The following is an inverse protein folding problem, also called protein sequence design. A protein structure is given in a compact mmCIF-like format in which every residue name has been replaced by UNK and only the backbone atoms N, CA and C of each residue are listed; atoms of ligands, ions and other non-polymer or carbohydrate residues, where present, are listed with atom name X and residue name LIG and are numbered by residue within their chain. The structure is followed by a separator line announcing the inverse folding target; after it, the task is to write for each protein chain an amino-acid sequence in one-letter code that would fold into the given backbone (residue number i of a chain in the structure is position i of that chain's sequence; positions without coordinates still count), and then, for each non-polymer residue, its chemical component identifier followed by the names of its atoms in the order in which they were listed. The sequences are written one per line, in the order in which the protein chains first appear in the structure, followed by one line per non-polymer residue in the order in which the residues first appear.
data_IF_640893376407
#
_entry.id   IF_640893376407
#
_cell.length_a   1.000
_cell.length_b   1.000
_cell.length_c   1.000
_cell.angle_alpha   90.00
_cell.angle_beta   90.00
_cell.angle_gamma   90.00
#
_symmetry.space_group_name_H-M   'P 1'
#
loop_
_entity.id
_entity.type
_entity.pdbx_description
1 polymer ?
#
# COMPACT_ATOMS: atom_id res chain seq x y z
N UNK A 1 -18.06 -12.72 -18.27
CA UNK A 1 -17.08 -11.81 -17.14
C UNK A 1 -15.77 -12.23 -17.53
N UNK A 2 -15.43 -11.00 -17.91
CA UNK A 2 -14.01 -10.65 -18.43
C UNK A 2 -13.56 -10.22 -16.78
N UNK A 3 -12.55 -11.06 -16.40
CA UNK A 3 -11.41 -11.14 -15.55
C UNK A 3 -11.00 -9.11 -15.79
N UNK A 4 -11.31 -8.64 -14.51
CA UNK A 4 -10.05 -7.01 -14.44
C UNK A 4 -8.66 -7.37 -14.36
N UNK A 5 -8.36 -6.66 -15.67
CA UNK A 5 -6.93 -6.83 -16.03
C UNK A 5 -5.95 -6.10 -14.64
N UNK A 6 -5.61 -6.68 -13.88
CA UNK A 6 -5.35 -6.88 -12.33
C UNK A 6 -3.62 -6.20 -12.49
N UNK A 7 -3.43 -6.23 -14.19
CA UNK A 7 -1.85 -5.70 -14.16
C UNK A 7 -1.95 -3.65 -14.25
N UNK A 8 -1.60 -3.79 -13.08
CA UNK A 8 -0.98 -1.75 -12.36
C UNK A 8 0.63 -2.14 -13.07
N UNK A 9 0.74 -1.57 -14.18
CA UNK A 9 2.24 -1.67 -14.66
C UNK A 9 1.41 -0.22 -15.12
N UNK A 10 3.23 0.57 -14.36
CA UNK A 10 3.48 1.65 -14.48
C UNK A 10 3.26 1.91 -15.75
N UNK A 11 3.07 3.15 -16.02
CA UNK A 11 2.76 4.04 -17.25
C UNK A 11 4.45 3.89 -18.03
N UNK A 12 4.58 3.28 -19.22
CA UNK A 12 5.46 2.60 -20.03
C UNK A 12 6.60 3.60 -20.06
N UNK A 13 7.77 4.19 -18.83
CA UNK A 13 8.33 5.45 -19.86
C UNK A 13 9.76 5.66 -18.83
N UNK A 14 9.20 5.00 -17.02
CA UNK A 14 10.75 4.62 -16.60
C UNK A 14 10.34 3.24 -15.85
N UNK A 15 10.95 1.95 -16.19
CA UNK A 15 10.96 0.69 -15.40
C UNK A 15 11.89 1.05 -14.06
N UNK A 16 11.19 1.52 -12.98
CA UNK A 16 12.46 1.05 -11.89
C UNK A 16 13.37 0.25 -11.81
N UNK A 17 14.39 0.62 -12.04
CA UNK A 17 15.88 -0.79 -12.20
C UNK A 17 15.36 -1.84 -11.35
N UNK A 18 15.52 -3.08 -11.64
CA UNK A 18 14.70 -3.68 -10.44
C UNK A 18 15.77 -3.87 -9.40
N UNK A 19 15.31 -4.00 -8.69
CA UNK A 19 15.72 -4.15 -6.87
C UNK A 19 16.67 -5.13 -7.18
N UNK A 20 18.15 -4.53 -6.60
CA UNK A 20 19.18 -5.82 -6.58
C UNK A 20 19.59 -5.96 -5.09
N UNK A 21 19.54 -7.54 -4.49
CA UNK A 21 19.86 -7.93 -3.42
C UNK A 21 21.47 -7.28 -3.08
N UNK A 22 22.09 -6.87 -3.74
CA UNK A 22 23.38 -6.47 -3.90
C UNK A 22 23.24 -4.75 -3.00
N UNK A 23 24.11 -4.74 -2.03
CA UNK A 23 24.34 -3.23 -1.70
C UNK A 23 24.88 -2.46 -2.42
N UNK A 24 24.26 -1.28 -2.68
CA UNK A 24 24.55 -0.14 -3.79
C UNK A 24 25.33 1.04 -2.78
N UNK A 25 26.57 1.16 -4.11
CA UNK A 25 27.57 2.45 -2.94
C UNK A 25 26.79 3.78 -2.26
N UNK A 26 26.95 3.98 -1.41
CA UNK A 26 26.47 5.23 -1.12
C UNK A 26 26.29 6.40 -2.29
N UNK A 27 24.92 7.37 -2.33
CA UNK A 27 25.01 8.35 -3.88
C UNK A 27 26.46 9.38 -3.15
N UNK A 28 26.88 10.23 -4.40
CA UNK A 28 28.11 11.20 -3.94
C UNK A 28 27.03 12.41 -3.28
N UNK A 29 28.35 13.32 -2.91
CA UNK A 29 26.75 14.38 -2.09
C UNK A 29 26.12 14.16 -0.96
N UNK A 30 25.71 13.41 -0.56
CA UNK A 30 24.79 12.95 0.30
C UNK A 30 25.39 12.42 2.02
N UNK A 31 25.63 13.21 2.41
CA UNK A 31 26.05 12.93 4.05
C UNK A 31 24.99 11.73 5.19
N UNK A 32 25.95 10.78 5.48
CA UNK A 32 25.72 9.65 6.59
C UNK A 32 24.61 9.70 7.12
N UNK A 33 24.48 11.36 7.81
CA UNK A 33 23.07 11.45 8.53
C UNK A 33 22.25 12.25 7.82
N UNK A 34 22.28 12.85 6.23
CA UNK A 34 20.83 12.95 5.72
C UNK A 34 20.35 10.89 4.74
N UNK A 35 21.34 10.44 4.63
CA UNK A 35 21.10 9.19 3.94
C UNK A 35 19.86 8.13 5.15
N UNK A 36 20.39 8.29 6.65
CA UNK A 36 19.62 7.71 7.91
C UNK A 36 18.58 8.53 7.87
N UNK A 37 18.29 9.54 7.48
CA UNK A 37 17.35 10.66 7.74
C UNK A 37 16.00 9.87 6.34
N UNK A 38 16.67 10.11 5.44
CA UNK A 38 16.22 9.93 4.22
C UNK A 38 15.21 8.06 4.46
N UNK A 39 16.26 7.05 4.94
CA UNK A 39 15.49 5.64 4.67
C UNK A 39 14.67 5.85 5.90
N UNK A 40 14.84 6.45 7.22
CA UNK A 40 13.81 6.39 8.11
C UNK A 40 12.12 7.14 7.65
N UNK A 41 12.64 8.32 6.94
CA UNK A 41 11.31 8.83 6.15
C UNK A 41 10.64 8.28 5.65
N UNK A 42 11.26 7.34 4.11
CA UNK A 42 11.10 6.62 3.19
C UNK A 42 10.75 4.99 4.00
N UNK A 43 11.12 4.53 5.28
CA UNK A 43 10.06 3.87 5.99
C UNK A 43 8.88 4.07 6.40
N UNK A 44 8.99 5.53 7.22
CA UNK A 44 7.20 5.87 7.69
C UNK A 44 6.83 5.87 6.58
N UNK A 45 6.91 6.54 5.25
CA UNK A 45 5.63 6.35 4.01
C UNK A 45 5.55 5.25 3.52
N UNK A 46 6.27 4.15 3.54
CA UNK A 46 6.04 2.58 3.33
C UNK A 46 4.64 2.13 4.35
N UNK A 47 5.15 2.54 5.79
CA UNK A 47 4.05 1.77 6.86
C UNK A 47 2.70 2.58 6.78
N UNK A 48 2.99 4.25 6.83
CA UNK A 48 1.76 4.93 6.21
C UNK A 48 0.68 4.77 5.55
N UNK A 49 1.50 3.87 4.24
CA UNK A 49 0.97 3.62 3.08
C UNK A 49 -0.05 2.29 3.36
N UNK A 50 0.86 1.28 4.26
CA UNK A 50 -0.22 0.03 4.60
C UNK A 50 -0.96 0.14 5.68
N UNK A 51 -0.79 1.05 6.95
CA UNK A 51 -1.65 2.09 7.78
C UNK A 51 -3.16 2.45 7.01
N UNK A 52 -3.10 3.23 6.16
CA UNK A 52 -4.30 4.08 5.10
C UNK A 52 -5.13 2.88 4.87
N UNK A 53 -3.67 1.89 4.19
CA UNK A 53 -4.93 0.98 3.31
C UNK A 53 -5.68 0.23 4.21
N UNK A 54 -5.09 -0.42 5.87
CA UNK A 54 -6.20 -1.06 6.48
C UNK A 54 -7.22 -0.16 7.00
N UNK A 55 -7.10 1.12 7.57
CA UNK A 55 -8.07 2.07 7.87
C UNK A 55 -9.21 2.57 6.95
N UNK A 56 -8.92 2.05 5.24
CA UNK A 56 -9.44 2.67 4.10
C UNK A 56 -9.70 4.18 4.28
N UNK A 57 -8.27 4.71 4.48
CA UNK A 57 -8.01 6.27 4.63
C UNK A 57 -7.98 6.64 3.24
N UNK A 58 -8.45 6.93 2.18
CA UNK A 58 -8.43 7.25 0.91
C UNK A 58 -7.68 8.55 0.66
N UNK A 59 -8.30 9.62 1.39
CA UNK A 59 -7.49 10.98 1.51
C UNK A 59 -6.11 10.99 2.11
N UNK A 60 -5.83 9.82 3.16
CA UNK A 60 -4.35 10.24 3.98
C UNK A 60 -3.86 9.41 2.56
N UNK A 61 -4.21 8.12 2.10
CA UNK A 61 -3.53 7.39 0.95
C UNK A 61 -2.91 7.97 -0.22
N UNK A 62 -3.57 9.07 -1.00
CA UNK A 62 -2.93 9.45 -2.00
C UNK A 62 -2.36 10.64 -1.40
N UNK A 63 -2.38 11.35 -0.43
CA UNK A 63 -1.44 12.40 -0.29
C UNK A 63 -0.24 11.94 0.29
N UNK A 64 0.18 10.32 0.20
CA UNK A 64 1.40 10.02 0.50
C UNK A 64 2.17 9.99 -0.99
N UNK A 65 1.54 10.43 -2.30
CA UNK A 65 1.91 10.13 -3.52
C UNK A 65 2.22 11.55 -4.28
N UNK A 66 2.84 11.89 -4.85
CA UNK A 66 2.97 13.26 -5.62
C UNK A 66 1.95 13.60 -6.43
N UNK A 67 1.79 14.69 -6.41
CA UNK A 67 0.53 15.64 -7.13
C UNK A 67 -0.18 14.99 -8.33
N UNK A 68 0.98 14.97 -9.37
CA UNK A 68 0.52 14.81 -10.53
C UNK A 68 1.24 12.53 -11.07
N UNK A 69 0.85 11.83 -9.86
CA UNK A 69 0.80 10.88 -9.96
C UNK A 69 0.45 10.22 -10.84
N UNK A 70 0.88 9.24 -11.56
CA UNK A 70 0.10 8.39 -12.47
C UNK A 70 -0.84 7.56 -11.99
N UNK A 71 -2.17 7.29 -12.65
CA UNK A 71 -3.23 6.66 -12.04
C UNK A 71 -3.86 5.59 -12.81
N UNK A 72 -2.81 5.34 -13.87
CA UNK A 72 -3.53 4.64 -15.28
C UNK A 72 -4.30 4.85 -15.74
N UNK A 73 -4.72 3.77 -16.97
CA UNK A 73 -5.08 4.66 -18.37
C UNK A 73 -5.00 5.97 -18.71
N UNK A 74 -4.12 6.42 -18.49
CA UNK A 74 -3.30 7.84 -18.67
C UNK A 74 -4.48 8.72 -18.10
N UNK A 75 -4.56 8.79 -17.25
CA UNK A 75 -5.07 9.24 -16.14
C UNK A 75 -4.41 10.05 -14.91
N UNK A 76 -4.12 11.09 -14.40
CA UNK A 76 -3.33 11.39 -13.71
C UNK A 76 -3.43 12.08 -12.57
N UNK A 77 -2.65 12.42 -11.44
CA UNK A 77 -3.26 13.04 -9.97
C UNK A 77 -3.89 12.12 -9.26
N UNK A 78 -3.55 12.91 -7.78
CA UNK A 78 -4.34 12.17 -6.68
C UNK A 78 -5.58 12.05 -6.67
N UNK A 79 -6.80 12.81 -6.91
CA UNK A 79 -8.11 12.80 -7.05
C UNK A 79 -8.76 11.27 -8.13
N UNK A 80 -7.93 11.17 -9.03
CA UNK A 80 -7.74 9.89 -10.49
C UNK A 80 -7.11 9.04 -9.60
N UNK A 81 -6.37 8.83 -8.81
CA UNK A 81 -5.65 7.60 -7.70
C UNK A 81 -6.59 7.44 -6.92
N UNK A 82 -7.68 8.40 -5.94
CA UNK A 82 -8.46 8.15 -4.98
C UNK A 82 -9.40 6.79 -5.74
N UNK A 83 -10.33 7.59 -6.53
CA UNK A 83 -10.81 6.62 -7.10
C UNK A 83 -10.58 5.18 -8.03
N UNK A 84 -9.13 5.18 -8.02
CA UNK A 84 -8.61 3.52 -8.55
C UNK A 84 -8.80 2.79 -7.20
N UNK A 85 -8.28 3.28 -6.23
CA UNK A 85 -8.28 3.17 -4.51
C UNK A 85 -9.95 2.42 -4.69
N UNK A 86 -10.67 3.35 -4.74
CA UNK A 86 -11.99 2.92 -4.08
C UNK A 86 -12.20 2.13 -5.12
N UNK A 87 -12.73 1.55 -6.20
CA UNK A 87 -12.95 0.97 -7.45
C UNK A 87 -12.35 -0.53 -7.01
N UNK A 88 -10.31 -0.61 -6.48
CA UNK A 88 -10.09 -1.75 -6.43
C UNK A 88 -10.29 -2.17 -5.21
N UNK A 89 -10.66 -1.46 -3.97
CA UNK A 89 -11.23 -2.17 -2.74
C UNK A 89 -12.53 -2.79 -2.64
N UNK A 90 -13.18 -2.10 -3.96
CA UNK A 90 -14.42 -2.42 -4.00
C UNK A 90 -15.22 -3.01 -2.69
N UNK A 91 -15.80 -4.64 -2.94
CA UNK A 91 -16.56 -5.06 -1.90
C UNK A 91 -16.16 -5.16 -0.55
N UNK A 92 -14.54 -5.24 -0.42
CA UNK A 92 -13.71 -5.89 0.37
C UNK A 92 -13.74 -4.82 1.77
N UNK A 93 -14.87 -5.39 2.87
CA UNK A 93 -14.92 -5.09 4.23
C UNK A 93 -13.72 -5.17 5.14
N UNK A 94 -12.38 -6.01 4.94
CA UNK A 94 -11.37 -5.83 5.91
C UNK A 94 -10.53 -5.93 5.02
N UNK A 95 -9.16 -5.12 4.47
CA UNK A 95 -7.97 -4.94 4.15
C UNK A 95 -7.13 -5.14 5.14
N UNK A 96 -6.30 -6.17 5.12
CA UNK A 96 -4.90 -6.09 6.29
C UNK A 96 -3.93 -6.45 5.34
N UNK A 97 -2.69 -5.08 5.74
CA UNK A 97 -1.76 -4.72 4.61
C UNK A 97 -0.96 -4.73 5.41
N UNK A 98 0.66 -5.80 6.22
CA UNK A 98 1.29 -6.24 6.82
C UNK A 98 3.03 -5.76 5.87
N UNK A 99 3.78 -4.95 6.44
CA UNK A 99 4.88 -4.60 5.80
C UNK A 99 5.73 -5.66 6.44
N UNK A 100 6.04 -6.51 5.63
CA UNK A 100 7.56 -7.70 6.17
C UNK A 100 9.07 -7.18 5.98
N UNK A 101 9.16 -6.89 5.15
CA UNK A 101 10.92 -6.52 4.43
C UNK A 101 10.40 -5.53 3.69
N UNK A 102 11.91 -4.18 3.70
CA UNK A 102 11.86 -3.22 2.92
C UNK A 102 13.47 -2.78 2.82
N UNK A 103 13.63 -2.69 1.46
CA UNK A 103 15.05 -2.33 0.94
C UNK A 103 14.81 -1.13 0.17
N UNK A 104 15.43 -0.31 0.51
CA UNK A 104 15.56 1.43 0.19
C UNK A 104 16.69 1.30 -0.82
N UNK A 105 17.17 1.93 -1.64
CA UNK A 105 18.55 2.16 -2.25
C UNK A 105 18.37 4.15 -3.11
N UNK A 106 18.97 4.81 -2.10
CA UNK A 106 18.77 6.11 -2.49
C UNK A 106 19.35 6.41 -3.93
N UNK A 107 19.70 7.14 -4.93
CA UNK A 107 19.69 7.44 -6.64
C UNK A 107 20.78 8.51 -6.04
N UNK A 108 20.23 9.88 -4.97
CA UNK A 108 20.61 10.82 -4.92
C UNK A 108 19.79 11.79 -3.61
N UNK A 109 19.98 12.70 -3.69
CA UNK A 109 19.38 13.21 -2.04
C UNK A 109 18.25 13.70 -2.22
N UNK A 110 17.44 13.39 -3.52
CA UNK A 110 16.14 13.61 -3.84
C UNK A 110 15.06 12.38 -4.70
N UNK A 111 15.99 11.73 -4.43
CA UNK A 111 15.40 10.40 -5.51
C UNK A 111 16.21 9.23 -4.70
N UNK A 112 14.76 8.04 -4.76
CA UNK A 112 15.36 6.63 -4.38
C UNK A 112 14.38 5.84 -5.07
N UNK A 113 14.68 4.13 -5.10
CA UNK A 113 13.86 3.77 -5.55
C UNK A 113 13.93 2.32 -4.13
N UNK A 114 12.98 1.28 -4.29
CA UNK A 114 12.76 0.35 -3.13
C UNK A 114 12.07 -1.00 -3.89
N UNK A 115 12.25 -2.02 -2.82
CA UNK A 115 11.43 -3.29 -2.75
C UNK A 115 10.91 -3.21 -1.53
N UNK A 116 9.87 -3.69 -1.46
CA UNK A 116 8.58 -3.83 -0.22
C UNK A 116 8.57 -4.88 -0.32
N UNK A 117 8.58 -6.03 0.68
CA UNK A 117 7.25 -7.34 0.69
C UNK A 117 6.42 -7.13 1.51
N UNK A 118 4.82 -7.65 1.22
CA UNK A 118 3.84 -7.94 2.04
C UNK A 118 3.24 -8.76 2.45
N UNK A 119 2.33 -8.53 3.53
CA UNK A 119 1.20 -9.75 3.23
C UNK A 119 0.10 -9.27 3.50
N UNK A 120 -0.89 -9.66 2.54
CA UNK A 120 -1.97 -9.00 2.59
C UNK A 120 -3.24 -10.14 2.87
N UNK A 121 -3.98 -10.35 3.86
CA UNK A 121 -5.36 -10.20 3.81
C UNK A 121 -6.76 -9.43 3.50
N UNK A 122 -7.95 -10.27 2.45
CA UNK A 122 -9.02 -9.37 2.22
C UNK A 122 -9.87 -10.09 2.17
N UNK A 123 -11.29 -9.79 2.73
CA UNK A 123 -12.53 -10.23 3.25
C UNK A 123 -13.64 -9.29 2.93
N UNK A 124 -14.59 -10.11 2.50
CA UNK A 124 -15.99 -9.68 2.32
C UNK A 124 -16.51 -10.77 2.50
N UNK A 125 -17.99 -10.41 1.69
CA UNK A 125 -18.91 -11.60 1.91
C UNK A 125 -18.79 -12.48 1.44
N UNK A 126 -18.82 -13.83 2.17
CA UNK A 126 -18.39 -14.73 1.48
C UNK A 126 -17.26 -15.39 1.32
N UNK A 127 -15.81 -14.64 1.23
CA UNK A 127 -14.60 -14.65 0.39
C UNK A 127 -13.58 -14.40 1.59
N UNK A 128 -12.74 -14.92 1.72
CA UNK A 128 -11.45 -14.41 2.48
C UNK A 128 -9.74 -15.23 1.62
N UNK A 129 -9.51 -13.75 1.06
CA UNK A 129 -8.24 -14.07 0.42
C UNK A 129 -6.93 -13.52 1.27
N UNK A 130 -5.90 -14.67 0.66
CA UNK A 130 -4.68 -14.30 1.19
C UNK A 130 -3.62 -14.15 0.66
N UNK A 131 -2.63 -12.95 0.30
CA UNK A 131 -1.58 -12.62 -0.74
C UNK A 131 -0.25 -12.31 0.19
N UNK A 132 0.72 -12.78 -0.73
CA UNK A 132 2.09 -12.79 -0.40
C UNK A 132 2.53 -11.61 -2.03
N UNK A 133 2.91 -10.60 -1.32
CA UNK A 133 3.14 -9.34 -2.57
C UNK A 133 4.30 -8.63 -2.56
N UNK A 134 4.81 -8.29 -3.74
CA UNK A 134 6.57 -7.39 -3.94
C UNK A 134 5.34 -5.98 -4.12
N UNK A 135 5.96 -4.70 -3.45
CA UNK A 135 5.76 -3.49 -4.16
C UNK A 135 7.45 -2.96 -4.88
N UNK A 136 7.53 -2.53 -6.32
CA UNK A 136 8.79 -2.12 -6.55
C UNK A 136 8.14 -0.42 -6.55
N UNK A 137 8.89 0.38 -5.74
CA UNK A 137 8.78 1.61 -5.26
C UNK A 137 9.42 2.68 -6.27
N UNK A 138 9.14 4.17 -6.60
CA UNK A 138 9.81 5.02 -6.83
C UNK A 138 9.67 6.02 -6.02
N UNK A 139 10.46 6.56 -5.44
CA UNK A 139 10.22 7.77 -4.66
C UNK A 139 11.01 9.35 -5.36
N UNK A 140 10.35 10.29 -4.74
CA UNK A 140 10.90 11.59 -4.98
C UNK A 140 10.11 12.68 -3.60
N UNK A 141 11.85 13.27 -3.67
CA UNK A 141 11.28 14.30 -2.16
C UNK A 141 11.23 15.66 -3.13
N UNK A 142 9.66 15.97 -2.28
CA UNK A 142 9.57 17.49 -3.14
C UNK A 142 9.20 18.48 -1.64
N UNK A 143 10.07 19.25 -1.82
CA UNK A 143 9.73 20.29 -0.67
C UNK A 143 10.24 20.04 0.89
N UNK A 144 11.11 19.16 0.57
CA UNK A 144 11.60 18.21 1.51
C UNK A 144 11.13 16.87 2.67
N UNK A 145 9.89 16.50 1.82
CA UNK A 145 9.21 15.56 2.05
C UNK A 145 9.14 14.68 0.98
N UNK A 146 9.39 13.20 1.62
CA UNK A 146 9.27 12.04 0.33
C UNK A 146 8.13 11.74 0.13
N UNK A 147 8.08 11.45 -1.07
CA UNK A 147 6.50 10.89 -1.59
C UNK A 147 6.82 9.33 -2.94
N UNK A 148 5.53 8.51 -2.84
CA UNK A 148 6.07 7.76 -4.12
C UNK A 148 5.31 8.69 -5.16
N UNK A 149 6.13 8.16 -6.31
CA UNK A 149 5.93 8.59 -7.49
C UNK A 149 5.32 6.93 -8.75
N UNK A 150 5.50 6.22 -7.95
CA UNK A 150 4.98 4.81 -8.56
C UNK A 150 4.98 3.72 -7.47
N UNK A 151 4.45 2.80 -7.93
CA UNK A 151 4.26 1.72 -7.14
C UNK A 151 3.87 0.58 -7.89
N UNK A 152 4.33 -0.46 -8.22
CA UNK A 152 4.00 -1.72 -8.56
C UNK A 152 3.88 -2.55 -7.60
N UNK A 153 2.81 -3.52 -8.11
CA UNK A 153 2.48 -4.62 -7.17
C UNK A 153 2.76 -5.69 -8.35
N UNK A 154 3.60 -6.68 -7.41
CA UNK A 154 3.74 -7.97 -7.56
C UNK A 154 3.19 -8.87 -6.86
N UNK A 155 2.62 -10.24 -7.81
CA UNK A 155 2.25 -11.43 -6.80
C UNK A 155 3.28 -12.19 -6.67
N UNK A 156 3.48 -12.86 -5.17
CA UNK A 156 3.70 -13.94 -5.69
C UNK A 156 2.97 -15.26 -5.31
N UNK A 157 1.83 -15.25 -4.59
CA UNK A 157 0.76 -16.13 -4.64
C UNK A 157 -0.62 -15.35 -4.18
N UNK A 158 -1.64 -15.91 -4.89
CA UNK A 158 -2.99 -15.38 -4.07
C UNK A 158 -4.14 -16.76 -3.52
N UNK A 159 -4.26 -16.76 -2.33
CA UNK A 159 -4.96 -18.17 -2.09
C UNK A 159 -6.40 -17.58 -1.77
N UNK A 160 -7.56 -18.27 -1.64
CA UNK A 160 -8.97 -18.29 -1.35
C UNK A 160 -9.13 -19.18 -0.08
N UNK A 161 -8.93 -18.80 0.92
CA UNK A 161 -8.86 -19.26 2.43
C UNK A 161 -10.47 -19.66 3.02
N UNK A 162 -10.73 -21.23 3.16
CA UNK A 162 -11.59 -21.74 3.85
C UNK A 162 -12.14 -20.31 5.32
N UNK A 163 -11.10 -20.65 5.76
CA UNK A 163 -11.65 -19.69 7.11
C UNK A 163 -12.28 -18.27 7.08
N UNK A 164 -13.69 -18.26 7.61
CA UNK A 164 -14.06 -16.98 7.63
C UNK A 164 -14.02 -16.29 8.41
N UNK A 165 -12.90 -15.36 8.77
CA UNK A 165 -12.84 -14.93 10.30
C UNK A 165 -13.89 -13.74 10.81
N UNK A 166 -14.30 -13.13 9.68
CA UNK A 166 -15.89 -11.85 9.68
C UNK A 166 -16.90 -12.82 9.98
N UNK A 167 -17.00 -14.47 9.92
CA UNK A 167 -17.95 -15.12 10.06
C UNK A 167 -18.16 -15.30 11.68
N UNK A 168 -16.91 -15.19 12.04
CA UNK A 168 -16.75 -15.71 13.94
C UNK A 168 -17.77 -14.61 14.61
N UNK A 169 -18.17 -15.56 16.07
CA UNK A 169 -19.15 -14.53 16.62
C UNK A 169 -18.00 -13.35 17.39
N UNK A 170 -18.57 -12.35 17.73
CA UNK A 170 -17.47 -11.29 18.08
C UNK A 170 -16.45 -11.74 19.62
N UNK A 171 -15.59 -11.53 19.48
CA UNK A 171 -14.79 -11.76 21.07
C UNK A 171 -14.90 -11.46 21.84
N UNK A 172 -14.48 -11.99 22.97
CA UNK A 172 -14.76 -11.33 24.35
C UNK A 172 -13.48 -11.08 24.69
N UNK A 173 -12.57 -10.01 24.15
CA UNK A 173 -11.62 -9.59 24.18
C UNK A 173 -11.77 -8.75 25.43
N UNK A 174 -10.83 -8.80 27.04
CA UNK A 174 -9.43 -8.93 26.65
C UNK A 174 -10.16 -11.15 27.12
N UNK A 175 -10.71 -10.87 27.94
CA UNK A 175 -10.87 -12.28 28.41
C UNK A 175 -11.08 -13.68 27.13
N UNK A 176 -10.90 -13.68 26.00
CA UNK A 176 -11.05 -14.43 25.15
C UNK A 176 -10.14 -13.45 23.51
N UNK A 177 -9.31 -14.35 22.82
CA UNK A 177 -8.91 -14.03 21.85
C UNK A 177 -9.66 -14.44 20.44
N UNK A 178 -10.58 -15.34 20.85
CA UNK A 178 -11.42 -15.81 19.75
C UNK A 178 -12.62 -15.51 19.65
N UNK A 179 -12.37 -15.25 17.87
CA UNK A 179 -13.65 -14.44 17.50
C UNK A 179 -13.18 -12.86 16.64
N UNK A 180 -14.13 -12.17 16.10
CA UNK A 180 -14.35 -11.55 15.30
C UNK A 180 -13.80 -10.29 16.11
N UNK A 181 -12.80 -9.48 16.17
CA UNK A 181 -12.22 -7.78 16.90
C UNK A 181 -13.19 -7.25 16.63
N UNK A 182 -13.54 -5.62 16.69
CA UNK A 182 -13.78 -4.44 16.41
C UNK A 182 -13.02 -3.25 15.55
N UNK A 183 -12.01 -3.55 15.03
CA UNK A 183 -11.62 -3.10 13.95
C UNK A 183 -11.48 -3.85 12.76
N UNK A 184 -11.81 -3.29 11.06
CA UNK A 184 -11.89 -1.71 11.42
C UNK A 184 -12.59 -1.06 11.64
N UNK A 185 -13.73 -1.80 12.06
CA UNK A 185 -14.71 -0.97 11.88
C UNK A 185 -15.60 -0.18 13.21
N UNK A 186 -14.66 -0.21 13.85
CA UNK A 186 -14.17 1.33 14.90
C UNK A 186 -13.56 2.66 14.60
N UNK A 187 -12.85 2.49 13.09
CA UNK A 187 -12.25 3.75 12.67
C UNK A 187 -12.74 4.52 11.97
N UNK A 188 -12.73 5.97 12.14
CA UNK A 188 -14.02 6.79 11.62
C UNK A 188 -13.59 6.91 10.08
N UNK A 189 -12.57 6.60 9.83
CA UNK A 189 -12.35 6.69 8.05
C UNK A 189 -13.10 5.81 7.42
N UNK A 190 -13.18 4.23 7.65
CA UNK A 190 -13.67 3.34 7.55
C UNK A 190 -15.10 3.51 7.42
N UNK A 191 -15.49 3.91 8.45
CA UNK A 191 -16.91 4.00 8.75
C UNK A 191 -17.68 5.24 7.51
N UNK A 192 -16.67 6.21 7.44
CA UNK A 192 -17.12 7.31 6.22
C UNK A 192 -17.12 7.01 4.91
N UNK A 193 -16.12 6.22 4.87
CA UNK A 193 -16.42 5.18 3.39
C UNK A 193 -17.26 4.43 2.95
N UNK A 194 -17.45 3.55 3.97
CA UNK A 194 -19.03 2.72 3.82
C UNK A 194 -20.03 3.28 3.65
N UNK A 195 -20.76 4.44 4.59
CA UNK A 195 -21.31 5.44 4.16
C UNK A 195 -21.63 6.10 2.88
N UNK A 196 -20.52 6.37 2.25
CA UNK A 196 -21.04 6.88 1.18
C UNK A 196 -20.60 5.63 -0.18
N UNK A 197 -20.70 4.64 0.15
CA UNK A 197 -20.87 3.43 -0.51
C UNK A 197 -22.34 2.49 -0.89
N UNK A 198 -22.93 2.95 0.10
CA UNK A 198 -24.20 2.71 0.41
C UNK A 198 -24.97 3.12 -0.11
N UNK A 199 -26.61 2.65 -1.31
CA UNK A 199 -26.78 3.33 -2.19
C UNK A 199 -28.53 4.05 -1.82
#
# INVERSE_FOLDING_TARGET
MTEPDLSWAAPSGRRAGRSSAARRPAPVGVSPIDRLVAYEEIRQLVNRYALAVNMRDHAALVELFVDDVAAGDGRTGRAALAELFRVRQGDALVDILEVTTQVTDLVDADHATGTVYSRCEMGGPGRWARQSIAYEDVYERRDGTWYFVARSHLLFYGLDVPERPLDQPPARWPHSPVGRGTIPYDWPSWQSDFTRSSP
#
